data_IF_163140974065
#
_entry.id   IF_163140974065
#
_cell.length_a   1.000
_cell.length_b   1.000
_cell.length_c   1.000
_cell.angle_alpha   90.00
_cell.angle_beta   90.00
_cell.angle_gamma   90.00
#
_symmetry.space_group_name_H-M   'P 1'
#
loop_
_entity.id
_entity.type
_entity.pdbx_description
1 polymer ?
#
# COMPACT_ATOMS: atom_id res chain seq x y z
N UNK A 1 -23.15 14.54 24.63
CA UNK A 1 -22.12 14.64 23.77
C UNK A 1 -21.02 15.43 24.29
N UNK A 2 -19.80 14.89 24.44
CA UNK A 2 -18.68 15.95 25.37
C UNK A 2 -18.55 15.03 27.16
N UNK A 3 -19.24 14.81 27.53
CA UNK A 3 -19.75 14.69 28.73
C UNK A 3 -18.95 12.92 29.65
N UNK A 4 -18.40 12.84 30.29
CA UNK A 4 -17.44 11.95 30.99
C UNK A 4 -19.04 11.19 31.51
N UNK A 5 -19.09 9.83 31.23
CA UNK A 5 -19.38 8.65 32.02
C UNK A 5 -19.03 7.69 31.77
N UNK A 6 -18.91 7.31 33.51
CA UNK A 6 -18.39 6.06 33.89
C UNK A 6 -18.88 4.47 33.42
N UNK A 7 -18.23 3.60 33.50
CA UNK A 7 -18.81 2.50 33.68
C UNK A 7 -19.69 1.83 34.35
N UNK A 8 -20.45 2.52 35.58
CA UNK A 8 -21.17 2.10 36.25
C UNK A 8 -22.21 3.09 36.07
N UNK A 9 -22.38 4.22 35.56
CA UNK A 9 -23.49 4.97 35.07
C UNK A 9 -23.87 4.46 33.40
N UNK A 10 -22.85 4.01 32.70
CA UNK A 10 -23.24 3.37 31.76
C UNK A 10 -24.06 1.75 31.65
N UNK A 11 -23.57 0.95 33.06
CA UNK A 11 -24.50 0.01 33.31
C UNK A 11 -25.65 0.39 34.17
N UNK A 12 -25.94 0.71 34.69
CA UNK A 12 -26.91 1.44 35.49
C UNK A 12 -27.97 1.81 34.26
N UNK A 13 -27.21 2.98 33.59
CA UNK A 13 -28.51 3.60 32.39
C UNK A 13 -28.75 2.15 31.23
N UNK A 14 -28.48 1.94 30.92
CA UNK A 14 -27.96 0.40 30.13
C UNK A 14 -29.42 -0.55 30.07
N UNK A 15 -29.19 -0.68 31.47
CA UNK A 15 -29.58 -1.90 32.31
C UNK A 15 -28.79 -3.68 31.65
N UNK A 16 -27.71 -3.25 31.21
CA UNK A 16 -27.21 -4.84 30.76
C UNK A 16 -25.66 -4.78 31.97
N UNK A 17 -25.57 -5.86 32.01
CA UNK A 17 -24.43 -6.10 32.86
C UNK A 17 -23.08 -6.45 31.47
N UNK A 18 -23.37 -6.30 30.43
CA UNK A 18 -22.32 -6.81 29.28
C UNK A 18 -22.06 -5.55 28.46
N UNK A 19 -22.50 -4.04 29.54
CA UNK A 19 -22.11 -2.66 28.84
C UNK A 19 -21.24 -2.38 28.00
N UNK A 20 -19.88 -3.12 28.75
CA UNK A 20 -18.37 -2.44 27.99
C UNK A 20 -18.25 -3.44 26.63
N UNK A 21 -18.96 -4.42 26.71
CA UNK A 21 -18.87 -4.98 24.82
C UNK A 21 -19.70 -4.37 24.18
N UNK A 22 -20.84 -4.07 24.55
CA UNK A 22 -21.85 -2.92 23.47
C UNK A 22 -20.99 -1.55 23.65
N UNK A 23 -20.36 -1.29 24.38
CA UNK A 23 -19.60 0.06 24.14
C UNK A 23 -18.48 -0.20 23.06
N UNK A 24 -17.82 -0.99 23.38
CA UNK A 24 -16.49 -1.49 22.39
C UNK A 24 -17.25 -2.37 20.77
N UNK A 25 -18.69 -2.60 20.62
CA UNK A 25 -19.41 -2.57 19.27
C UNK A 25 -19.74 -1.45 18.58
N UNK A 26 -20.50 -0.60 19.97
CA UNK A 26 -20.58 1.10 19.12
C UNK A 26 -19.19 1.58 18.72
N UNK A 27 -18.39 1.42 18.95
CA UNK A 27 -16.67 2.60 19.11
C UNK A 27 -16.26 1.48 17.68
N UNK A 28 -16.22 0.21 17.73
CA UNK A 28 -15.56 -0.28 16.37
C UNK A 28 -16.42 -0.91 15.63
N UNK A 29 -17.38 -1.48 15.67
CA UNK A 29 -18.26 -1.54 14.63
C UNK A 29 -19.43 -0.60 13.97
N UNK A 30 -19.76 0.24 14.74
CA UNK A 30 -20.55 1.05 14.34
C UNK A 30 -19.79 2.34 14.51
N UNK A 31 -18.73 2.73 14.09
CA UNK A 31 -17.74 3.79 14.33
C UNK A 31 -18.14 5.35 14.95
N UNK A 32 -18.57 4.48 16.02
CA UNK A 32 -19.09 5.66 17.21
C UNK A 32 -17.57 6.61 17.49
N UNK A 33 -17.16 7.76 17.42
CA UNK A 33 -16.30 7.88 17.98
C UNK A 33 -16.33 8.52 19.78
N UNK A 34 -15.68 7.25 20.44
CA UNK A 34 -16.04 7.35 21.73
C UNK A 34 -14.65 6.98 22.60
N UNK A 35 -13.78 7.52 23.11
CA UNK A 35 -12.32 7.85 23.44
C UNK A 35 -12.38 7.71 25.54
N UNK A 36 -12.01 6.80 25.78
CA UNK A 36 -11.44 6.36 27.35
C UNK A 36 -10.96 7.30 27.71
N UNK A 37 -10.98 8.66 28.43
CA UNK A 37 -10.48 9.41 29.22
C UNK A 37 -9.88 9.70 30.30
N UNK A 38 -10.06 8.27 30.94
CA UNK A 38 -9.82 7.91 32.32
C UNK A 38 -9.80 6.60 32.72
N UNK A 39 -9.99 5.90 33.79
CA UNK A 39 -10.48 4.27 34.28
C UNK A 39 -11.29 4.41 33.95
N UNK A 40 -12.13 3.37 33.19
CA UNK A 40 -13.91 3.25 33.23
C UNK A 40 -14.07 4.22 33.00
N UNK A 41 -13.58 5.86 32.04
CA UNK A 41 -14.44 6.89 32.10
C UNK A 41 -14.57 6.77 30.46
N UNK A 42 -15.77 7.16 30.33
CA UNK A 42 -15.80 7.07 28.67
C UNK A 42 -16.47 8.50 27.77
N UNK A 43 -16.36 9.12 26.81
CA UNK A 43 -16.97 10.10 26.37
C UNK A 43 -16.85 9.98 24.86
N UNK A 44 -18.06 10.44 24.36
CA UNK A 44 -18.91 10.63 23.07
C UNK A 44 -17.99 11.78 22.71
N UNK A 45 -17.36 11.76 21.72
CA UNK A 45 -16.50 12.82 21.27
C UNK A 45 -17.68 13.36 19.76
N UNK A 46 -18.30 12.27 19.48
CA UNK A 46 -19.08 12.83 17.82
C UNK A 46 -20.40 12.00 18.49
N UNK A 47 -21.79 12.85 18.27
CA UNK A 47 -22.78 11.81 18.25
C UNK A 47 -23.06 11.04 17.01
N UNK A 48 -22.72 11.81 15.57
CA UNK A 48 -22.67 10.82 14.36
C UNK A 48 -21.72 9.68 14.30
N UNK A 49 -22.03 8.42 13.80
CA UNK A 49 -20.90 7.80 13.60
C UNK A 49 -20.42 7.65 11.93
N UNK A 50 -18.84 7.22 12.42
CA UNK A 50 -18.06 7.06 11.37
C UNK A 50 -18.70 6.08 10.06
N UNK A 51 -19.61 6.45 9.17
CA UNK A 51 -19.50 5.17 8.57
C UNK A 51 -18.53 4.80 7.91
N UNK A 52 -17.60 5.85 7.63
CA UNK A 52 -16.67 5.18 6.72
C UNK A 52 -15.76 3.97 7.27
N UNK A 53 -15.46 4.37 8.37
CA UNK A 53 -14.24 3.72 9.80
C UNK A 53 -15.20 2.46 10.19
N UNK A 54 -17.16 2.64 9.91
CA UNK A 54 -17.62 1.67 10.69
C UNK A 54 -17.18 0.56 9.21
N UNK A 55 -18.24 0.61 8.20
CA UNK A 55 -17.57 -0.18 7.14
C UNK A 55 -16.19 -0.43 6.70
N UNK A 56 -15.56 0.02 6.58
CA UNK A 56 -14.26 -0.23 6.83
C UNK A 56 -13.93 -1.32 7.55
N UNK A 57 -13.71 -1.38 8.92
CA UNK A 57 -13.83 -2.55 9.99
C UNK A 57 -14.50 -3.55 9.72
N UNK A 58 -16.09 -3.50 9.61
CA UNK A 58 -16.33 -4.97 9.06
C UNK A 58 -15.96 -5.30 8.06
N UNK A 59 -15.68 -4.81 6.92
CA UNK A 59 -14.89 -5.56 6.10
C UNK A 59 -13.74 -6.25 6.11
N UNK A 60 -12.97 -5.29 7.25
CA UNK A 60 -11.37 -6.19 7.54
C UNK A 60 -11.68 -6.91 8.63
N UNK A 61 -13.05 -6.86 9.47
CA UNK A 61 -13.16 -8.32 10.10
C UNK A 61 -13.99 -9.28 9.67
N UNK A 62 -14.53 -8.75 8.41
CA UNK A 62 -15.28 -10.25 7.58
C UNK A 62 -14.27 -10.89 6.70
N UNK A 63 -13.09 -10.13 6.16
CA UNK A 63 -12.06 -11.05 5.76
C UNK A 63 -10.53 -11.62 6.91
N UNK A 64 -11.07 -10.87 7.81
CA UNK A 64 -10.05 -11.39 9.27
C UNK A 64 -10.49 -13.34 9.43
N UNK A 65 -11.99 -12.98 9.56
CA UNK A 65 -12.98 -14.29 9.57
C UNK A 65 -12.94 -15.16 8.69
N UNK A 66 -12.31 -14.96 7.23
CA UNK A 66 -12.58 -16.10 6.16
C UNK A 66 -11.80 -16.80 6.23
N UNK A 67 -11.75 -18.09 5.74
CA UNK A 67 -11.31 -19.18 5.17
C UNK A 67 -9.92 -18.65 4.71
N UNK A 68 -8.43 -18.85 4.68
CA UNK A 68 -7.49 -18.78 3.28
C UNK A 68 -5.85 -18.40 5.03
N UNK A 69 -5.45 -18.14 3.64
CA UNK A 69 -3.84 -17.91 4.10
C UNK A 69 -3.66 -16.19 4.60
N UNK A 70 -2.52 -16.17 5.48
CA UNK A 70 -2.21 -14.91 6.03
C UNK A 70 -2.05 -13.54 4.36
N UNK A 71 -1.75 -14.30 3.56
CA UNK A 71 -1.62 -13.54 2.12
C UNK A 71 -2.58 -13.55 1.36
N UNK A 72 -3.49 -14.43 1.34
CA UNK A 72 -4.68 -14.34 0.31
C UNK A 72 -5.93 -13.42 1.19
N UNK A 73 -5.41 -13.15 2.84
CA UNK A 73 -6.53 -12.23 3.23
C UNK A 73 -6.01 -10.61 3.42
N UNK A 74 -4.37 -10.56 2.84
CA UNK A 74 -4.15 -9.61 2.54
C UNK A 74 -4.57 -8.65 1.25
N UNK A 75 -4.24 -9.85 0.63
CA UNK A 75 -4.35 -9.70 -1.42
C UNK A 75 -6.24 -8.95 -1.23
N UNK A 76 -7.15 -9.80 -0.77
CA UNK A 76 -8.72 -9.81 -0.64
C UNK A 76 -8.70 -8.48 0.19
N UNK A 77 -8.43 -7.87 1.14
CA UNK A 77 -8.62 -6.43 1.89
C UNK A 77 -7.84 -5.66 0.85
N UNK A 78 -6.78 -5.92 0.58
CA UNK A 78 -5.79 -4.71 -0.41
C UNK A 78 -6.39 -4.08 -1.72
N UNK A 79 -7.60 -5.49 -2.26
CA UNK A 79 -8.12 -5.54 -3.36
C UNK A 79 -9.37 -5.12 -3.10
N UNK A 80 -9.81 -5.18 -2.35
CA UNK A 80 -11.57 -4.46 -1.60
C UNK A 80 -10.99 -2.34 -1.30
N UNK A 81 -9.58 -2.26 -0.80
CA UNK A 81 -9.05 -1.36 -0.65
C UNK A 81 -8.69 -0.45 -1.46
N UNK A 82 -8.34 -0.82 -3.06
CA UNK A 82 -7.83 -0.17 -4.17
C UNK A 82 -7.99 1.38 -4.04
N UNK A 83 -6.53 1.93 -4.33
CA UNK A 83 -6.39 3.13 -4.47
C UNK A 83 -6.44 3.86 -2.95
N UNK A 84 -6.40 3.38 -2.06
CA UNK A 84 -7.23 3.39 -0.83
C UNK A 84 -6.02 3.64 0.29
N UNK A 85 -5.38 4.24 0.90
CA UNK A 85 -4.45 4.32 2.10
C UNK A 85 -4.97 2.91 3.12
N UNK A 86 -3.28 2.00 3.26
CA UNK A 86 -3.71 0.82 4.17
C UNK A 86 -3.13 1.15 4.96
N UNK A 87 -2.77 0.77 6.31
CA UNK A 87 -2.22 0.77 7.47
C UNK A 87 -1.46 -0.75 7.72
N UNK A 88 -0.17 -0.66 8.28
CA UNK A 88 0.01 -1.45 9.22
C UNK A 88 -0.92 -2.41 10.41
N UNK A 89 -1.43 -1.48 10.92
CA UNK A 89 -2.79 -2.33 11.68
C UNK A 89 -3.38 -2.91 10.63
N UNK A 90 -4.28 -1.98 10.12
CA UNK A 90 -5.42 -3.19 8.82
C UNK A 90 -4.75 -4.41 8.61
N UNK A 91 -3.62 -4.09 7.68
CA UNK A 91 -2.84 -5.59 7.79
C UNK A 91 -2.21 -6.72 8.25
N UNK A 92 -1.73 -5.97 9.50
CA UNK A 92 -1.33 -7.13 10.70
C UNK A 92 -2.80 -7.52 11.56
N UNK A 93 -3.85 -6.81 11.31
CA UNK A 93 -5.27 -7.19 11.60
C UNK A 93 -6.16 -8.44 11.00
N UNK A 94 -5.99 -8.25 9.64
CA UNK A 94 -6.67 -9.07 8.83
C UNK A 94 -5.93 -10.07 8.61
N UNK A 95 -4.55 -9.81 7.98
CA UNK A 95 -3.68 -11.19 8.40
C UNK A 95 -3.56 -12.58 9.76
N UNK A 96 -4.20 -11.54 10.33
CA UNK A 96 -4.14 -12.35 12.25
C UNK A 96 -2.62 -12.61 12.66
N UNK A 97 -1.84 -11.96 12.48
CA UNK A 97 -0.35 -12.05 12.87
C UNK A 97 -0.15 -10.67 12.40
N UNK A 98 1.59 -11.21 13.55
CA UNK A 98 2.21 -9.57 13.58
C UNK A 98 3.27 -9.90 12.40
N UNK A 99 3.54 -10.13 11.33
CA UNK A 99 4.06 -9.86 10.27
C UNK A 99 3.47 -9.76 8.76
N UNK A 100 2.43 -9.21 8.82
CA UNK A 100 1.64 -9.23 7.63
C UNK A 100 2.08 -8.32 6.31
N UNK A 101 3.25 -7.06 7.14
CA UNK A 101 4.03 -6.43 6.52
C UNK A 101 5.03 -7.51 5.35
N UNK A 102 5.64 -8.22 5.78
CA UNK A 102 6.52 -9.03 5.26
C UNK A 102 6.34 -9.83 3.97
N UNK A 103 4.47 -10.28 4.18
CA UNK A 103 3.51 -10.68 3.15
C UNK A 103 3.41 -9.68 1.87
N UNK A 104 3.18 -8.32 2.58
CA UNK A 104 3.01 -7.16 1.37
C UNK A 104 4.51 -7.13 0.60
N UNK A 105 5.75 -7.28 1.29
CA UNK A 105 7.13 -6.88 0.54
C UNK A 105 6.89 -8.40 -0.42
N UNK A 106 6.63 -9.25 0.54
CA UNK A 106 6.72 -10.60 -0.83
C UNK A 106 5.39 -10.47 -1.98
N UNK A 107 4.09 -9.62 -1.73
CA UNK A 107 3.71 -9.63 -3.42
C UNK A 107 3.92 -8.46 -4.07
N UNK A 108 4.92 -7.62 -3.22
CA UNK A 108 5.28 -6.24 -3.83
C UNK A 108 6.40 -7.32 -5.01
N UNK A 109 7.79 -7.69 -4.35
CA UNK A 109 9.04 -8.00 -4.61
C UNK A 109 8.59 -9.06 -5.46
N UNK A 110 7.79 -10.45 -5.02
CA UNK A 110 8.48 -11.28 -5.39
C UNK A 110 6.86 -11.73 -6.31
N UNK A 111 5.88 -11.01 -6.66
CA UNK A 111 4.52 -11.12 -7.17
C UNK A 111 4.10 -10.02 -7.89
N UNK A 112 5.02 -9.26 -8.31
CA UNK A 112 4.99 -7.93 -8.58
C UNK A 112 3.69 -7.01 -8.50
N UNK A 113 2.80 -7.14 -7.06
CA UNK A 113 2.19 -6.36 -6.89
C UNK A 113 2.12 -4.59 -7.17
N UNK A 114 1.66 -3.58 -7.21
CA UNK A 114 1.64 -2.63 -7.42
C UNK A 114 1.42 -1.48 -6.18
N UNK A 115 2.28 -2.20 -5.26
CA UNK A 115 1.75 -1.58 -3.95
C UNK A 115 2.86 -0.22 -3.68
N UNK A 116 2.35 0.35 -3.60
CA UNK A 116 3.72 1.45 -3.38
C UNK A 116 3.49 1.83 -1.77
N UNK A 117 4.68 2.08 -1.38
CA UNK A 117 4.63 2.32 0.33
C UNK A 117 5.03 4.13 0.25
N UNK A 118 6.22 4.17 1.52
CA UNK A 118 6.27 6.09 1.31
C UNK A 118 7.86 6.17 0.47
N UNK A 119 8.39 5.26 0.41
CA UNK A 119 9.28 4.80 -0.47
C UNK A 119 9.21 5.30 -2.08
N UNK A 120 7.44 5.14 -2.66
CA UNK A 120 7.53 5.20 -4.08
C UNK A 120 6.69 6.18 -3.89
N UNK A 121 5.99 6.40 -2.70
CA UNK A 121 4.95 8.25 -2.73
C UNK A 121 4.64 9.08 -1.46
N UNK A 122 5.54 10.12 -1.80
CA UNK A 122 5.39 11.10 -0.78
C UNK A 122 4.58 11.23 -0.19
N UNK A 123 2.93 11.04 -0.44
CA UNK A 123 1.87 11.45 0.22
C UNK A 123 1.76 9.91 1.07
N UNK A 124 2.55 8.86 1.52
CA UNK A 124 2.24 8.13 2.38
C UNK A 124 3.08 8.20 3.31
N UNK A 125 2.92 7.96 4.50
CA UNK A 125 3.82 7.85 6.02
C UNK A 125 4.33 6.38 6.03
N UNK A 126 5.55 6.12 6.88
CA UNK A 126 6.46 4.65 6.99
C UNK A 126 4.91 3.64 7.44
N UNK A 127 4.76 2.82 7.12
CA UNK A 127 4.04 1.81 7.38
C UNK A 127 2.60 2.20 6.85
N UNK A 128 2.08 2.68 5.91
CA UNK A 128 1.01 3.20 4.92
C UNK A 128 1.61 2.62 3.62
N UNK A 129 0.48 2.00 3.13
CA UNK A 129 0.53 1.25 2.24
C UNK A 129 -0.73 1.43 0.73
N UNK A 130 -0.31 1.70 -0.36
CA UNK A 130 -1.50 1.90 -1.29
C UNK A 130 -1.82 0.86 -2.69
N UNK A 131 -2.06 0.25 -3.02
CA UNK A 131 -2.35 -0.78 -4.22
C UNK A 131 -3.16 0.23 -5.46
N UNK A 132 -2.43 0.21 -6.38
CA UNK A 132 -2.67 0.82 -7.13
C UNK A 132 -3.53 0.19 -7.91
N UNK A 133 -3.08 -1.14 -8.88
CA UNK A 133 -3.87 -2.20 -9.58
C UNK A 133 -4.19 -3.59 -8.82
N UNK A 134 -5.48 -4.09 -8.90
CA UNK A 134 -5.14 -5.93 -8.94
C UNK A 134 -5.19 -6.55 -10.06
N UNK A 135 -4.72 -5.54 -11.20
CA UNK A 135 -5.16 -6.37 -12.55
C UNK A 135 -3.70 -6.79 -12.84
N UNK A 136 -3.78 -8.22 -13.18
CA UNK A 136 -2.28 -9.11 -13.68
C UNK A 136 -1.69 -8.64 -14.42
N UNK A 137 -2.19 -7.44 -15.50
CA UNK A 137 -1.29 -6.99 -16.17
C UNK A 137 -0.77 -5.72 -16.37
N UNK A 138 -0.84 -5.25 -14.66
CA UNK A 138 -0.78 -4.39 -14.74
C UNK A 138 0.86 -4.55 -13.04
N UNK A 139 1.11 -6.00 -13.18
CA UNK A 139 2.31 -6.43 -12.44
C UNK A 139 3.63 -5.62 -12.36
N UNK A 140 4.30 -4.84 -11.58
CA UNK A 140 5.59 -4.34 -11.98
C UNK A 140 6.24 -5.57 -12.52
N UNK A 141 7.76 -5.13 -13.11
CA UNK A 141 8.57 -6.26 -13.52
C UNK A 141 8.91 -6.56 -11.99
N UNK A 142 9.22 -8.01 -11.65
CA UNK A 142 10.35 -8.38 -10.74
C UNK A 142 11.02 -7.96 -10.77
N UNK A 143 12.24 -7.45 -11.71
CA UNK A 143 13.20 -7.11 -11.60
C UNK A 143 13.45 -5.91 -10.46
N UNK A 144 11.98 -4.66 -10.36
CA UNK A 144 12.44 -4.55 -9.10
C UNK A 144 13.05 -4.57 -8.31
N UNK A 145 12.89 -5.61 -7.69
CA UNK A 145 13.61 -6.34 -6.30
C UNK A 145 15.20 -6.43 -6.59
N UNK A 146 15.39 -6.18 -7.46
CA UNK A 146 16.98 -5.75 -7.50
C UNK A 146 17.88 -4.39 -7.00
N UNK A 147 16.32 -3.58 -6.99
CA UNK A 147 16.95 -2.84 -6.52
C UNK A 147 16.68 -2.20 -4.98
N UNK A 148 17.72 -2.09 -4.28
CA UNK A 148 17.09 -1.89 -2.67
C UNK A 148 16.56 -0.88 -2.06
N UNK A 149 15.70 -1.04 -1.24
CA UNK A 149 14.68 0.45 -0.80
C UNK A 149 15.36 1.88 -0.46
N UNK A 150 16.59 1.69 -0.29
CA UNK A 150 17.29 2.90 -0.12
C UNK A 150 17.60 3.84 -1.11
N UNK A 151 18.40 2.81 -2.02
CA UNK A 151 18.63 3.01 -3.20
C UNK A 151 17.73 3.52 -4.36
N UNK A 152 16.66 2.79 -4.29
CA UNK A 152 15.01 3.27 -4.93
C UNK A 152 14.44 4.73 -4.00
N UNK A 153 14.73 4.69 -3.06
CA UNK A 153 14.23 6.08 -2.32
C UNK A 153 15.16 7.05 -2.92
N UNK A 154 16.64 7.20 -2.96
CA UNK A 154 17.65 7.89 -3.42
C UNK A 154 17.39 8.66 -4.94
N UNK A 155 17.03 7.26 -5.66
CA UNK A 155 16.58 7.40 -7.56
C UNK A 155 15.21 8.33 -7.34
N UNK A 156 14.27 8.01 -6.51
CA UNK A 156 12.72 8.50 -6.57
C UNK A 156 13.27 9.97 -6.27
N UNK A 157 13.67 10.05 -4.98
CA UNK A 157 13.55 11.94 -4.07
C UNK A 157 14.38 12.62 -5.45
N UNK A 158 15.98 12.03 -6.03
CA UNK A 158 16.73 12.86 -6.73
C UNK A 158 15.92 13.34 -8.43
N UNK A 159 14.96 12.43 -8.70
CA UNK A 159 13.86 12.66 -10.07
C UNK A 159 12.06 13.21 -9.43
N UNK A 160 12.43 13.56 -7.98
CA UNK A 160 11.17 14.56 -7.65
C UNK A 160 10.01 13.95 -8.08
N UNK A 161 10.45 12.15 -7.72
CA UNK A 161 9.36 11.30 -8.10
C UNK A 161 8.07 11.69 -9.24
N UNK A 162 8.91 11.68 -10.38
CA UNK A 162 8.20 11.59 -11.02
C UNK A 162 9.08 11.31 -12.76
N UNK A 163 8.16 10.55 -13.51
CA UNK A 163 8.61 10.06 -14.36
C UNK A 163 9.50 10.81 -15.32
N UNK A 164 11.06 10.81 -15.59
CA UNK A 164 12.07 11.71 -16.34
C UNK A 164 11.84 11.82 -17.95
N UNK A 165 10.84 11.29 -17.89
CA UNK A 165 10.34 10.75 -19.56
C UNK A 165 9.28 11.58 -19.96
N UNK A 166 7.99 11.53 -19.48
CA UNK A 166 6.90 12.08 -19.85
C UNK A 166 6.77 13.42 -19.22
N UNK A 167 7.25 13.82 -17.80
CA UNK A 167 7.20 14.49 -16.41
C UNK A 167 5.78 14.26 -15.99
N UNK A 168 5.24 13.37 -16.45
CA UNK A 168 4.20 13.08 -15.49
C UNK A 168 4.71 12.81 -13.37
N UNK A 169 3.95 12.89 -12.75
CA UNK A 169 3.93 12.63 -11.45
C UNK A 169 2.28 11.79 -10.72
N UNK A 170 2.44 11.19 -9.85
CA UNK A 170 1.07 10.99 -9.62
C UNK A 170 -0.23 11.94 -9.17
N UNK A 171 0.36 13.03 -8.80
CA UNK A 171 -0.96 14.18 -8.50
C UNK A 171 -1.55 14.38 -9.69
N UNK A 172 -0.73 14.66 -10.91
CA UNK A 172 -0.75 14.87 -12.28
C UNK A 172 -1.62 13.64 -12.89
N UNK A 173 -1.12 12.73 -12.63
CA UNK A 173 -2.02 11.17 -13.21
C UNK A 173 -3.13 11.36 -12.42
N UNK A 174 -3.58 11.32 -11.14
CA UNK A 174 -4.46 11.75 -10.61
C UNK A 174 -5.58 12.63 -10.76
N UNK A 175 -5.12 13.47 -11.56
CA UNK A 175 -5.63 14.67 -11.94
C UNK A 175 -6.15 14.86 -13.41
N UNK A 176 -5.63 13.81 -13.80
CA UNK A 176 -5.73 13.38 -15.71
C UNK A 176 -6.60 11.83 -15.45
N UNK A 177 -7.19 12.09 -14.45
CA UNK A 177 -7.97 10.57 -14.21
C UNK A 177 -7.20 9.03 -14.33
N UNK A 178 -6.20 9.33 -14.30
CA UNK A 178 -5.02 7.96 -14.67
C UNK A 178 -5.11 7.56 -12.89
N UNK A 179 -5.72 6.29 -12.56
CA UNK A 179 -5.71 6.14 -11.14
C UNK A 179 -4.55 4.89 -10.95
N UNK A 180 -4.35 4.18 -11.95
CA UNK A 180 -3.38 3.12 -12.14
C UNK A 180 -1.49 3.50 -12.47
N UNK A 181 -1.24 5.06 -11.97
CA UNK A 181 -0.18 5.56 -11.84
C UNK A 181 1.02 4.93 -10.92
N UNK A 182 2.22 4.46 -11.10
CA UNK A 182 2.89 4.17 -10.07
C UNK A 182 4.04 4.27 -10.89
N UNK A 183 5.64 4.27 -10.36
CA UNK A 183 7.25 4.54 -10.74
C UNK A 183 7.64 3.43 -10.58
N UNK A 184 8.66 3.08 -11.23
CA UNK A 184 9.62 2.02 -11.48
C UNK A 184 11.06 2.77 -11.55
N UNK A 185 12.08 1.77 -10.81
CA UNK A 185 13.59 1.88 -11.52
C UNK A 185 13.46 1.97 -12.83
N UNK A 186 14.25 2.79 -14.03
CA UNK A 186 14.83 2.07 -15.07
C UNK A 186 16.07 1.93 -14.93
N UNK A 187 17.26 0.83 -15.68
CA UNK A 187 18.29 1.02 -15.91
C UNK A 187 18.81 0.68 -17.37
N UNK A 188 19.30 2.63 -17.63
CA UNK A 188 19.90 3.36 -18.69
C UNK A 188 19.93 2.23 -20.06
N UNK A 189 20.92 1.30 -19.21
CA UNK A 189 21.86 0.58 -20.42
C UNK A 189 21.84 -0.83 -19.93
N UNK A 190 20.91 -1.49 -19.67
CA UNK A 190 21.18 -2.53 -19.88
C UNK A 190 19.46 -2.66 -19.45
N UNK A 191 19.15 -4.71 -20.62
CA UNK A 191 17.73 -4.93 -20.64
C UNK A 191 17.36 -5.97 -19.13
N UNK A 192 16.43 -6.37 -19.40
CA UNK A 192 15.51 -6.88 -18.19
C UNK A 192 16.70 -8.42 -17.67
N UNK A 193 17.19 -8.77 -18.51
CA UNK A 193 17.60 -9.97 -19.21
C UNK A 193 19.49 -10.46 -19.00
N UNK A 194 19.52 -8.74 -19.04
CA UNK A 194 21.76 -8.08 -18.13
C UNK A 194 21.50 -8.15 -17.22
N UNK A 195 20.12 -7.37 -16.44
CA UNK A 195 19.95 -7.08 -15.24
C UNK A 195 21.17 -7.74 -14.19
N UNK A 196 20.60 -9.10 -13.79
CA UNK A 196 21.28 -10.49 -13.11
C UNK A 196 22.24 -10.50 -13.25
N UNK A 197 22.73 -10.36 -14.26
CA UNK A 197 24.40 -11.05 -14.24
C UNK A 197 25.21 -9.25 -14.06
N UNK A 198 24.74 -7.99 -14.09
CA UNK A 198 25.26 -6.72 -13.53
C UNK A 198 26.25 -6.81 -12.62
N UNK A 199 27.64 -6.54 -12.10
CA UNK A 199 28.11 -6.27 -10.81
C UNK A 199 27.32 -5.31 -9.82
N UNK A 200 27.27 -5.76 -9.02
CA UNK A 200 26.66 -4.42 -7.76
C UNK A 200 26.35 -3.25 -7.89
N UNK A 201 27.85 -2.99 -8.13
CA UNK A 201 28.36 -1.59 -8.25
C UNK A 201 28.64 -1.04 -9.30
N UNK A 202 27.90 -1.73 -10.37
CA UNK A 202 27.35 -1.13 -12.07
C UNK A 202 25.64 -1.31 -12.27
N UNK A 203 24.94 -2.09 -11.31
CA UNK A 203 23.59 -2.39 -11.03
C UNK A 203 22.76 -1.12 -10.08
N UNK A 204 23.91 -0.81 -9.19
CA UNK A 204 23.02 0.26 -8.54
C UNK A 204 24.07 1.44 -8.32
N UNK A 205 24.46 1.64 -9.38
CA UNK A 205 25.05 3.43 -9.62
C UNK A 205 23.95 3.97 -9.64
N UNK A 206 23.77 5.13 -9.58
CA UNK A 206 22.76 5.86 -9.49
C UNK A 206 22.93 6.50 -10.65
N UNK A 207 23.64 6.80 -11.60
CA UNK A 207 24.03 7.35 -12.82
C UNK A 207 23.46 6.74 -13.74
N UNK A 208 22.85 5.38 -13.40
CA UNK A 208 22.72 4.03 -14.35
C UNK A 208 21.03 4.46 -13.96
N UNK A 209 20.82 4.75 -13.20
CA UNK A 209 18.91 4.56 -13.21
C UNK A 209 18.93 5.65 -13.28
N UNK A 210 16.87 5.82 -13.49
CA UNK A 210 16.04 6.84 -14.01
C UNK A 210 14.68 5.96 -13.17
N UNK A 211 14.04 7.32 -13.12
CA UNK A 211 12.26 6.93 -12.06
C UNK A 211 12.08 7.42 -13.69
N UNK A 212 10.85 6.26 -13.83
CA UNK A 212 10.09 6.05 -14.96
C UNK A 212 8.07 5.74 -14.30
N UNK A 213 7.75 5.73 -15.17
CA UNK A 213 5.99 6.03 -14.63
C UNK A 213 5.99 4.22 -15.35
N UNK A 214 5.10 3.55 -14.99
CA UNK A 214 5.21 1.97 -15.02
C UNK A 214 4.47 1.97 -17.01
N UNK A 215 4.29 2.84 -17.59
CA UNK A 215 3.64 3.45 -18.95
C UNK A 215 5.04 3.36 -19.57
N UNK A 216 5.81 4.39 -19.23
CA UNK A 216 7.36 4.66 -19.88
C UNK A 216 8.07 3.28 -19.30
N UNK A 217 8.24 3.17 -18.37
CA UNK A 217 8.85 1.96 -18.23
C UNK A 217 8.58 0.85 -19.45
N UNK A 218 7.50 0.42 -19.26
CA UNK A 218 6.85 -1.09 -20.18
C UNK A 218 7.25 -0.84 -21.44
N UNK A 219 6.89 0.34 -22.08
CA UNK A 219 7.43 0.92 -23.64
C UNK A 219 9.08 1.04 -23.63
N UNK A 220 9.66 1.66 -22.73
CA UNK A 220 11.20 1.62 -23.15
C UNK A 220 11.78 0.12 -23.22
N UNK A 221 11.29 -0.89 -22.01
CA UNK A 221 12.06 -2.14 -22.34
C UNK A 221 12.07 -3.08 -23.47
N UNK A 222 10.25 -3.05 -23.84
CA UNK A 222 10.06 -3.53 -25.29
C UNK A 222 10.50 -3.28 -26.19
N UNK A 223 10.69 -1.37 -26.41
CA UNK A 223 11.96 -1.27 -27.30
C UNK A 223 12.82 -1.41 -27.49
N UNK A 224 13.85 -1.62 -26.02
CA UNK A 224 15.23 -2.00 -25.86
C UNK A 224 15.16 -3.37 -26.42
N UNK A 225 14.52 -3.96 -25.75
CA UNK A 225 14.16 -5.50 -26.42
C UNK A 225 14.51 -6.02 -27.75
N UNK A 226 13.75 -5.67 -28.40
CA UNK A 226 13.30 -5.05 -30.18
C UNK A 226 15.00 -4.94 -30.47
N UNK A 227 15.14 -3.71 -30.59
CA UNK A 227 16.85 -3.37 -30.88
C UNK A 227 17.84 -4.28 -30.85
N UNK A 228 17.65 -4.65 -29.50
CA UNK A 228 18.52 -6.17 -28.86
C UNK A 228 18.66 -7.37 -29.65
N UNK A 229 17.49 -7.90 -30.19
CA UNK A 229 16.72 -9.15 -31.11
C UNK A 229 17.10 -8.59 -32.53
N UNK A 230 17.31 -7.44 -32.99
CA UNK A 230 17.73 -7.07 -34.21
C UNK A 230 19.16 -7.50 -34.53
N UNK A 231 19.84 -6.25 -33.76
CA UNK A 231 21.06 -6.62 -33.41
C UNK A 231 21.77 -8.18 -33.10
N UNK A 232 21.30 -9.03 -32.24
CA UNK A 232 21.74 -10.72 -32.52
C UNK A 232 21.39 -11.11 -34.03
N UNK A 233 20.29 -10.86 -34.87
CA UNK A 233 20.40 -11.38 -36.15
C UNK A 233 20.54 -11.04 -37.06
N UNK A 234 21.24 -9.94 -36.77
CA UNK A 234 22.11 -9.29 -38.21
C UNK A 234 23.17 -9.47 -37.93
N UNK A 235 24.02 -10.47 -36.96
CA UNK A 235 25.65 -11.00 -36.87
C UNK A 235 25.30 -12.06 -37.38
#
# INVERSE_FOLDING_TARGET
>A
MGEDISGEELAAASGIHEWARRLRELRVEHGYEITEVGDGIYRMERAEPDEERARRWQLANKIRRSAGSATERIEAFLEASKGEVVTRDHIDYVANIREGIRRVRELRDEHGWPINSYIDEPALRPGEYRLVSSDPSDRRDPRQRLYPEGLRERVFARDNYTCTKCGRNRERALAAGDTHFYLEIHHKHAVAEELDALPPDELNREENLVTLCHRDHAALTAAFQERRRGDRRGR
#
